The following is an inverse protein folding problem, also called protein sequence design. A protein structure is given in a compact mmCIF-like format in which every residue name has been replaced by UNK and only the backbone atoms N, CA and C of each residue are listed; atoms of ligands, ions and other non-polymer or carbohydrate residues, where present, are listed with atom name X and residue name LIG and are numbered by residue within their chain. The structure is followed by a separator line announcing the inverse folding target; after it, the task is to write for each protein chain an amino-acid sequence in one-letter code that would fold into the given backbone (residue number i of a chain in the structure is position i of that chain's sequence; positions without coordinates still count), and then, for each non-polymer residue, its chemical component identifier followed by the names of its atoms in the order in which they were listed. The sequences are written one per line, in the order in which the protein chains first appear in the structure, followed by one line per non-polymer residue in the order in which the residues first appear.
data_IF_390983114560
#
_entry.id   IF_390983114560
#
_cell.length_a   1.000
_cell.length_b   1.000
_cell.length_c   1.000
_cell.angle_alpha   90.00
_cell.angle_beta   90.00
_cell.angle_gamma   90.00
#
_symmetry.space_group_name_H-M   'P 1'
#
loop_
_entity.id
_entity.type
_entity.pdbx_description
1 polymer ?
#
# COMPACT_ATOMS: atom_id res chain seq x y z
N UNK A 1 -21.91 28.57 5.95
CA UNK A 1 -21.53 27.48 6.76
C UNK A 1 -20.49 27.02 6.73
N UNK A 2 -19.90 27.00 8.29
CA UNK A 2 -18.14 27.13 8.86
C UNK A 2 -18.05 25.19 7.77
N UNK A 3 -17.15 25.73 7.16
CA UNK A 3 -16.32 24.22 6.78
C UNK A 3 -15.46 23.62 7.90
N UNK A 4 -15.67 21.98 8.15
CA UNK A 4 -14.78 21.24 8.51
C UNK A 4 -13.45 21.35 8.13
N UNK A 5 -12.84 21.45 9.16
CA UNK A 5 -11.17 21.33 9.05
C UNK A 5 -11.12 19.24 9.09
N UNK A 6 -10.74 18.68 8.03
CA UNK A 6 -10.60 17.24 8.29
C UNK A 6 -9.39 17.45 8.57
N UNK A 7 -8.52 17.70 8.87
CA UNK A 7 -6.86 17.85 9.51
C UNK A 7 -7.27 17.24 11.03
N UNK A 8 -8.13 17.53 11.92
CA UNK A 8 -8.25 18.02 13.14
C UNK A 8 -8.15 16.68 13.79
N UNK A 9 -8.66 15.15 13.27
CA UNK A 9 -8.67 14.33 13.93
C UNK A 9 -7.90 13.09 12.91
N UNK A 10 -7.34 13.42 11.42
CA UNK A 10 -6.82 12.37 10.23
C UNK A 10 -5.83 11.88 11.06
N UNK A 11 -5.15 10.51 10.85
CA UNK A 11 -4.22 9.80 11.04
C UNK A 11 -3.54 10.18 9.60
N UNK A 12 -1.99 10.44 9.40
CA UNK A 12 -0.95 10.38 8.27
C UNK A 12 -1.26 8.66 7.53
N UNK A 13 -2.08 8.65 6.26
CA UNK A 13 -1.68 7.35 5.62
C UNK A 13 -0.91 7.40 4.54
N UNK A 14 0.05 5.96 4.18
CA UNK A 14 0.64 6.13 2.88
C UNK A 14 -0.21 6.62 1.61
N UNK A 15 0.48 7.18 0.98
CA UNK A 15 -0.10 7.47 -0.50
C UNK A 15 -0.47 6.25 -1.46
N UNK A 16 0.16 5.18 -1.82
CA UNK A 16 0.26 4.12 -1.95
C UNK A 16 0.10 2.70 -1.21
N UNK A 17 -0.44 2.00 -1.47
CA UNK A 17 -1.16 0.87 -0.84
C UNK A 17 0.20 -0.39 -1.24
N UNK A 18 0.45 -0.49 -2.52
CA UNK A 18 1.17 -1.80 -3.09
C UNK A 18 1.85 -1.00 -4.29
N UNK A 19 3.04 -0.72 -4.17
CA UNK A 19 4.44 -0.68 -4.74
C UNK A 19 4.41 -1.27 -6.02
N UNK A 20 4.04 -2.28 -6.36
CA UNK A 20 3.77 -3.26 -7.37
C UNK A 20 2.82 -2.78 -8.56
N UNK A 21 1.42 -2.32 -8.03
CA UNK A 21 0.26 -2.19 -8.70
C UNK A 21 -0.67 -0.76 -8.84
N UNK A 22 0.57 0.37 -8.85
CA UNK A 22 0.46 1.48 -8.58
C UNK A 22 -0.54 2.28 -9.72
N UNK A 23 -0.11 1.63 -10.88
CA UNK A 23 -0.80 2.27 -12.63
C UNK A 23 -1.90 1.05 -13.56
N UNK A 24 -2.52 1.63 -14.30
CA UNK A 24 -3.20 0.31 -14.99
C UNK A 24 -1.73 -0.56 -15.63
N UNK A 25 -0.58 0.09 -15.97
CA UNK A 25 -0.11 -1.30 -16.70
C UNK A 25 0.76 -1.79 -15.68
N UNK A 26 1.00 -1.54 -14.95
CA UNK A 26 1.54 -2.48 -13.69
C UNK A 26 0.50 -3.31 -13.17
N UNK A 27 -0.67 -2.93 -13.33
CA UNK A 27 -1.53 -3.67 -12.95
C UNK A 27 -2.21 -4.69 -13.99
N UNK A 28 -1.89 -5.07 -15.18
CA UNK A 28 -2.14 -5.82 -16.51
C UNK A 28 -1.10 -6.76 -16.52
N UNK A 29 -0.03 -6.44 -15.65
CA UNK A 29 1.64 -7.18 -15.47
C UNK A 29 1.83 -8.19 -15.01
N UNK A 30 1.23 -9.80 -15.71
CA UNK A 30 1.39 -10.88 -14.49
C UNK A 30 2.66 -10.69 -13.94
N UNK A 31 3.59 -10.63 -14.11
CA UNK A 31 5.20 -10.18 -13.19
C UNK A 31 4.57 -9.48 -11.80
N UNK A 32 3.73 -8.07 -11.93
CA UNK A 32 3.83 -7.59 -11.03
C UNK A 32 2.72 -8.13 -10.24
N UNK A 33 1.66 -8.83 -10.38
CA UNK A 33 1.06 -9.76 -9.36
C UNK A 33 1.54 -10.67 -8.56
N UNK A 34 2.72 -11.27 -9.41
CA UNK A 34 3.38 -12.23 -8.50
C UNK A 34 4.32 -11.50 -7.40
N UNK A 35 4.92 -10.40 -8.18
CA UNK A 35 5.97 -9.36 -7.22
C UNK A 35 5.28 -9.12 -5.70
N UNK A 36 3.61 -8.54 -6.06
CA UNK A 36 2.87 -8.25 -4.77
C UNK A 36 2.60 -9.43 -3.86
N UNK A 37 2.04 -10.77 -4.27
CA UNK A 37 1.75 -11.54 -3.64
C UNK A 37 2.92 -11.70 -2.90
N UNK A 38 4.52 -12.06 -3.20
CA UNK A 38 5.62 -12.60 -2.88
C UNK A 38 5.82 -11.39 -1.84
N UNK A 39 5.86 -10.19 -1.93
CA UNK A 39 5.69 -8.96 -1.03
C UNK A 39 4.95 -9.13 0.09
N UNK A 40 3.42 -9.54 -0.15
CA UNK A 40 2.85 -9.77 0.78
C UNK A 40 3.11 -10.80 1.85
N UNK A 41 3.28 -12.13 1.09
CA UNK A 41 3.67 -13.20 1.95
C UNK A 41 5.37 -12.70 2.86
N UNK A 42 6.04 -12.26 2.27
CA UNK A 42 6.83 -11.75 3.62
C UNK A 42 6.15 -10.85 4.28
N UNK A 43 5.60 -10.19 4.42
CA UNK A 43 5.08 -9.19 5.76
C UNK A 43 3.61 -10.32 6.46
N UNK A 44 3.42 -11.67 5.90
CA UNK A 44 3.28 -12.24 7.04
C UNK A 44 3.76 -13.23 8.29
N UNK A 45 5.25 -13.26 7.90
CA UNK A 45 5.89 -13.94 8.59
C UNK A 45 6.33 -12.87 9.91
N UNK A 46 6.44 -12.78 10.91
CA UNK A 46 7.10 -12.26 11.81
C UNK A 46 8.71 -12.71 12.23
N UNK A 47 9.46 -11.62 11.19
CA UNK A 47 10.89 -11.56 10.92
C UNK A 47 11.68 -11.05 12.55
N UNK A 48 11.86 -12.13 13.10
CA UNK A 48 12.65 -11.57 14.68
C UNK A 48 13.86 -10.33 14.20
N UNK A 49 13.09 -9.51 14.73
CA UNK A 49 14.66 -8.56 14.64
C UNK A 49 15.50 -8.42 14.59
N UNK A 50 16.95 -8.29 13.71
CA UNK A 50 18.33 -8.43 14.44
C UNK A 50 18.40 -7.47 15.04
#
# INVERSE_FOLDING_TARGET
VPLRDPAKNASFLNAINDFYLTNPIARASRLMGELSALAKARGATKVAAE
#
